data_IF_539162833258
#
_entry.id   IF_539162833258
#
_cell.length_a   1.000
_cell.length_b   1.000
_cell.length_c   1.000
_cell.angle_alpha   90.00
_cell.angle_beta   90.00
_cell.angle_gamma   90.00
#
_symmetry.space_group_name_H-M   'P 1'
#
loop_
_entity.id
_entity.type
_entity.pdbx_description
1 polymer ?
2 non-polymer ?
3 water ?
#
# COMPACT_ATOMS: atom_id res chain seq x y z
N UNK A 3 15.44 -9.16 38.34
CA UNK A 3 14.83 -8.14 39.19
C UNK A 3 15.01 -6.76 38.57
N UNK A 4 16.22 -6.20 38.72
CA UNK A 4 16.53 -4.94 38.08
C UNK A 4 16.53 -5.05 36.56
N UNK A 5 16.61 -6.26 36.02
CA UNK A 5 16.50 -6.45 34.59
C UNK A 5 15.09 -6.15 34.09
N UNK A 6 14.07 -6.47 34.90
CA UNK A 6 12.69 -6.24 34.49
C UNK A 6 12.41 -4.75 34.32
N UNK A 7 12.80 -3.93 35.30
CA UNK A 7 12.54 -2.50 35.20
C UNK A 7 13.38 -1.86 34.11
N UNK A 8 14.54 -2.45 33.78
CA UNK A 8 15.29 -2.00 32.62
C UNK A 8 14.53 -2.28 31.33
N UNK A 9 13.79 -3.40 31.28
CA UNK A 9 12.94 -3.66 30.12
C UNK A 9 11.80 -2.64 30.04
N UNK A 10 11.23 -2.28 31.19
CA UNK A 10 10.17 -1.26 31.22
C UNK A 10 10.68 0.04 30.63
N UNK A 11 11.86 0.49 31.05
CA UNK A 11 12.45 1.70 30.50
C UNK A 11 12.63 1.57 29.00
N UNK A 12 13.11 0.42 28.55
CA UNK A 12 13.31 0.17 27.12
C UNK A 12 12.01 0.24 26.35
N UNK A 14 9.22 1.73 27.26
CA UNK A 14 8.74 3.11 27.32
C UNK A 14 9.40 3.91 26.20
N UNK A 15 10.72 3.80 26.08
CA UNK A 15 11.43 4.53 25.03
C UNK A 15 11.06 4.04 23.65
N UNK A 16 10.85 2.72 23.49
CA UNK A 16 10.48 2.18 22.18
C UNK A 16 9.14 2.75 21.72
N UNK A 17 8.18 2.85 22.64
CA UNK A 17 6.89 3.45 22.30
C UNK A 17 7.05 4.90 21.89
N UNK A 18 7.84 5.65 22.67
CA UNK A 18 8.05 7.06 22.34
C UNK A 18 8.73 7.22 20.98
N UNK A 19 9.74 6.39 20.70
CA UNK A 19 10.42 6.47 19.41
C UNK A 19 9.47 6.12 18.27
N UNK A 20 8.56 5.16 18.50
CA UNK A 20 7.54 4.87 17.51
C UNK A 20 6.66 6.08 17.26
N UNK A 21 6.24 6.77 18.34
CA UNK A 21 5.42 7.97 18.18
C UNK A 21 6.20 9.07 17.46
N UNK A 22 7.48 9.22 17.79
CA UNK A 22 8.29 10.23 17.12
C UNK A 22 8.49 9.92 15.64
N UNK A 23 8.56 8.63 15.29
CA UNK A 23 8.69 8.27 13.88
C UNK A 23 7.39 8.53 13.13
N UNK A 24 6.25 8.25 13.76
CA UNK A 24 4.96 8.48 13.12
C UNK A 24 4.70 9.98 12.97
N UNK A 25 5.00 10.75 14.01
CA UNK A 25 4.48 12.12 14.16
C UNK A 25 5.56 13.01 14.77
N UNK A 26 6.62 13.28 14.02
CA UNK A 26 7.72 14.09 14.58
C UNK A 26 7.33 15.54 14.89
N UNK A 27 6.30 16.07 14.22
CA UNK A 27 5.90 17.46 14.40
C UNK A 27 4.78 17.63 15.42
N UNK A 28 4.40 16.56 16.12
CA UNK A 28 3.42 16.62 17.22
C UNK A 28 2.05 17.08 16.73
N UNK A 29 1.57 16.45 15.65
CA UNK A 29 0.27 16.81 15.09
C UNK A 29 -0.85 15.89 15.55
N UNK A 30 -0.56 14.64 15.93
CA UNK A 30 -1.59 13.67 16.27
C UNK A 30 -1.92 13.78 17.76
N UNK A 31 -2.67 14.84 18.09
CA UNK A 31 -2.95 15.15 19.49
C UNK A 31 -3.77 14.04 20.15
N UNK A 32 -4.68 13.41 19.41
CA UNK A 32 -5.53 12.39 20.02
C UNK A 32 -4.74 11.12 20.35
N UNK A 33 -3.86 10.68 19.45
CA UNK A 33 -3.07 9.49 19.70
C UNK A 33 -2.07 9.75 20.82
N UNK A 34 -1.40 10.91 20.78
CA UNK A 34 -0.46 11.26 21.85
C UNK A 34 -1.17 11.39 23.20
N UNK A 35 -2.43 11.81 23.18
CA UNK A 35 -3.22 11.86 24.41
C UNK A 35 -3.39 10.46 25.01
N UNK A 36 -3.58 9.45 24.16
CA UNK A 36 -3.71 8.08 24.64
C UNK A 36 -2.43 7.56 25.25
N UNK A 37 -1.28 8.09 24.84
CA UNK A 37 0.02 7.59 25.27
C UNK A 37 0.78 8.59 26.14
N UNK A 38 0.12 9.64 26.64
CA UNK A 38 0.84 10.69 27.34
C UNK A 38 1.49 10.20 28.62
N UNK A 39 0.90 9.18 29.26
CA UNK A 39 1.53 8.61 30.45
C UNK A 39 2.85 7.94 30.15
N UNK A 40 3.07 7.53 28.90
CA UNK A 40 4.34 6.94 28.49
C UNK A 40 5.27 7.99 27.91
N UNK A 41 4.75 8.83 27.01
CA UNK A 41 5.59 9.77 26.27
C UNK A 41 6.25 10.79 27.17
N UNK A 42 5.63 11.12 28.31
CA UNK A 42 6.14 12.20 29.16
C UNK A 42 7.54 11.87 29.66
N UNK A 43 7.84 10.59 29.87
CA UNK A 43 9.14 10.19 30.40
C UNK A 43 10.26 10.28 29.37
N UNK A 44 9.92 10.44 28.09
CA UNK A 44 10.93 10.53 27.04
C UNK A 44 11.10 11.94 26.49
N UNK A 45 10.11 12.81 26.63
CA UNK A 45 10.23 14.18 26.14
C UNK A 45 10.75 15.14 27.19
N UNK A 46 10.96 14.68 28.42
CA UNK A 46 11.72 15.41 29.42
C UNK A 46 13.07 14.73 29.60
N UNK A 47 14.06 15.51 30.01
CA UNK A 47 15.44 15.03 30.03
C UNK A 47 15.71 14.14 31.23
N UNK A 48 14.85 13.15 31.47
CA UNK A 48 15.12 12.17 32.51
C UNK A 48 16.32 11.31 32.14
N UNK A 49 17.15 10.99 33.11
CA UNK A 49 18.20 10.04 32.87
C UNK A 49 17.67 8.62 33.03
N UNK A 50 18.46 7.64 32.59
CA UNK A 50 18.04 6.25 32.67
C UNK A 50 17.75 5.84 34.10
N UNK A 51 18.65 6.17 35.03
CA UNK A 51 18.46 5.78 36.42
C UNK A 51 17.17 6.37 36.99
N UNK A 52 16.76 7.56 36.51
CA UNK A 52 15.55 8.17 37.02
C UNK A 52 14.31 7.45 36.54
N UNK A 53 14.28 7.05 35.27
CA UNK A 53 13.14 6.26 34.77
C UNK A 53 13.16 4.87 35.39
N UNK A 54 14.36 4.32 35.61
CA UNK A 54 14.46 3.02 36.27
C UNK A 54 13.86 3.08 37.67
N UNK A 55 14.18 4.14 38.43
CA UNK A 55 13.59 4.31 39.75
C UNK A 55 12.09 4.57 39.66
N UNK A 56 11.65 5.34 38.66
CA UNK A 56 10.24 5.60 38.49
C UNK A 56 9.45 4.31 38.25
N UNK A 57 10.06 3.34 37.57
CA UNK A 57 9.40 2.05 37.37
C UNK A 57 9.42 1.21 38.64
N UNK A 58 10.53 1.25 39.39
CA UNK A 58 10.60 0.51 40.65
C UNK A 58 9.58 1.04 41.65
N UNK A 59 9.31 2.34 41.63
CA UNK A 59 8.39 2.97 42.58
C UNK A 59 7.00 3.20 42.00
N UNK A 60 6.77 2.82 40.75
CA UNK A 60 5.46 2.93 40.16
C UNK A 60 5.05 4.31 39.70
N UNK A 61 5.98 5.28 39.67
CA UNK A 61 5.63 6.62 39.21
C UNK A 61 5.39 6.66 37.70
N UNK A 62 5.87 5.68 36.96
CA UNK A 62 5.59 5.50 35.54
C UNK A 62 4.86 4.18 35.34
N UNK A 63 4.16 4.01 34.22
CA UNK A 63 3.56 2.70 33.94
C UNK A 63 4.63 1.62 33.87
N UNK A 64 4.44 0.56 34.65
CA UNK A 64 5.47 -0.45 34.81
C UNK A 64 4.97 -1.88 34.63
N UNK A 65 3.77 -2.07 34.10
CA UNK A 65 3.33 -3.39 33.69
C UNK A 65 3.88 -3.66 32.31
N UNK A 66 4.89 -4.52 32.21
CA UNK A 66 5.59 -4.72 30.95
C UNK A 66 4.67 -5.37 29.91
N UNK A 67 3.81 -6.29 30.34
CA UNK A 67 2.90 -6.93 29.40
C UNK A 67 1.90 -5.93 28.83
N UNK A 68 1.36 -5.05 29.68
CA UNK A 68 0.42 -4.05 29.18
C UNK A 68 1.11 -3.04 28.25
N UNK A 69 2.34 -2.67 28.57
CA UNK A 69 3.07 -1.74 27.71
C UNK A 69 3.33 -2.35 26.34
N UNK A 70 3.65 -3.65 26.29
CA UNK A 70 3.91 -4.30 25.02
C UNK A 70 2.66 -4.32 24.14
N UNK A 71 1.50 -4.62 24.73
CA UNK A 71 0.27 -4.62 23.95
C UNK A 71 -0.01 -3.24 23.36
N UNK A 72 0.15 -2.19 24.18
CA UNK A 72 -0.03 -0.84 23.67
C UNK A 72 1.01 -0.51 22.60
N UNK A 73 2.21 -1.05 22.73
CA UNK A 73 3.27 -0.77 21.75
C UNK A 73 2.94 -1.41 20.40
N UNK A 74 2.46 -2.65 20.40
CA UNK A 74 2.17 -3.33 19.14
C UNK A 74 1.12 -2.59 18.34
N UNK A 75 0.08 -2.06 19.02
CA UNK A 75 -0.92 -1.25 18.34
C UNK A 75 -0.28 -0.08 17.62
N UNK A 76 0.56 0.67 18.34
CA UNK A 76 1.24 1.81 17.73
C UNK A 76 2.19 1.36 16.63
N UNK A 77 2.81 0.20 16.79
CA UNK A 77 3.68 -0.34 15.75
C UNK A 77 2.90 -0.69 14.49
N UNK A 78 1.66 -1.19 14.67
CA UNK A 78 0.83 -1.48 13.51
C UNK A 78 0.39 -0.20 12.80
N UNK A 79 0.17 0.88 13.55
CA UNK A 79 -0.16 2.15 12.93
C UNK A 79 1.03 2.70 12.14
N UNK A 80 2.24 2.51 12.67
CA UNK A 80 3.43 2.94 11.92
C UNK A 80 3.61 2.11 10.66
N UNK A 81 3.34 0.81 10.74
CA UNK A 81 3.43 -0.04 9.56
C UNK A 81 2.45 0.40 8.48
N UNK A 82 1.25 0.81 8.89
CA UNK A 82 0.28 1.32 7.92
C UNK A 82 0.81 2.55 7.20
N UNK A 83 1.39 3.49 7.96
CA UNK A 83 1.94 4.70 7.34
C UNK A 83 3.14 4.35 6.47
N UNK A 84 3.96 3.38 6.90
CA UNK A 84 5.15 3.04 6.14
C UNK A 84 4.82 2.24 4.89
N UNK A 85 3.81 1.37 4.96
CA UNK A 85 3.52 0.45 3.86
C UNK A 85 2.86 1.15 2.67
N UNK A 86 2.27 2.32 2.88
CA UNK A 86 1.61 3.06 1.80
C UNK A 86 2.51 4.10 1.16
N UNK A 87 3.65 4.43 1.78
CA UNK A 87 4.63 5.34 1.20
C UNK A 87 5.02 4.84 -0.19
N UNK A 88 5.21 5.77 -1.15
CA UNK A 88 5.33 7.23 -1.03
C UNK A 88 4.02 8.01 -0.94
N UNK A 89 2.89 7.33 -0.74
CA UNK A 89 1.62 8.02 -0.58
C UNK A 89 1.37 8.31 0.89
N UNK A 90 0.64 9.40 1.14
CA UNK A 90 0.49 9.94 2.48
C UNK A 90 -0.97 9.94 2.90
N UNK A 91 -1.21 9.54 4.14
CA UNK A 91 -2.54 9.55 4.73
C UNK A 91 -2.73 10.83 5.53
N UNK A 92 -3.90 11.45 5.38
CA UNK A 92 -4.14 12.72 6.06
C UNK A 92 -4.29 12.50 7.56
N UNK A 93 -4.05 13.57 8.31
CA UNK A 93 -3.88 13.46 9.76
C UNK A 93 -5.10 12.87 10.43
N UNK A 94 -6.29 13.39 10.12
CA UNK A 94 -7.51 12.90 10.77
C UNK A 94 -7.76 11.43 10.48
N UNK A 95 -7.37 10.94 9.30
CA UNK A 95 -7.58 9.53 8.99
C UNK A 95 -6.60 8.64 9.74
N UNK A 96 -5.36 9.11 9.92
CA UNK A 96 -4.39 8.38 10.74
C UNK A 96 -4.95 8.15 12.13
N UNK A 97 -5.56 9.20 12.72
CA UNK A 97 -6.07 9.10 14.08
C UNK A 97 -7.33 8.25 14.13
N UNK A 98 -8.20 8.37 13.13
CA UNK A 98 -9.40 7.52 13.11
C UNK A 98 -9.04 6.07 12.82
N UNK A 99 -8.02 5.83 12.00
CA UNK A 99 -7.55 4.46 11.79
C UNK A 99 -6.97 3.90 13.08
N UNK A 100 -6.21 4.69 13.82
CA UNK A 100 -5.69 4.24 15.11
C UNK A 100 -6.83 3.85 16.05
N UNK A 101 -7.91 4.65 16.08
CA UNK A 101 -9.03 4.34 16.95
C UNK A 101 -9.67 3.00 16.59
N UNK A 102 -9.74 2.69 15.29
CA UNK A 102 -10.28 1.40 14.88
C UNK A 102 -9.37 0.26 15.31
N UNK A 103 -8.05 0.42 15.13
CA UNK A 103 -7.12 -0.60 15.59
C UNK A 103 -7.20 -0.78 17.11
N UNK A 104 -7.27 0.33 17.85
CA UNK A 104 -7.28 0.26 19.31
C UNK A 104 -8.52 -0.46 19.82
N UNK A 105 -9.68 -0.23 19.19
CA UNK A 105 -10.96 -0.72 19.68
C UNK A 105 -11.30 -2.12 19.17
N UNK A 106 -10.40 -2.77 18.43
CA UNK A 106 -10.70 -4.08 17.88
C UNK A 106 -10.49 -5.17 18.93
N UNK A 107 -11.43 -6.12 18.97
CA UNK A 107 -11.38 -7.17 19.99
C UNK A 107 -10.16 -8.05 19.83
N UNK A 108 -9.72 -8.29 18.59
CA UNK A 108 -8.53 -9.10 18.33
C UNK A 108 -7.89 -8.56 17.04
N UNK A 109 -6.96 -7.62 17.20
CA UNK A 109 -6.39 -6.93 16.05
C UNK A 109 -5.59 -7.87 15.16
N UNK A 110 -4.96 -8.89 15.74
CA UNK A 110 -4.03 -9.74 15.00
C UNK A 110 -4.71 -10.84 14.20
N UNK A 111 -6.03 -10.98 14.33
CA UNK A 111 -6.81 -11.82 13.43
C UNK A 111 -7.79 -11.01 12.60
N UNK A 112 -7.62 -9.68 12.55
CA UNK A 112 -8.50 -8.82 11.79
C UNK A 112 -8.00 -8.68 10.36
N UNK A 113 -8.88 -8.20 9.49
CA UNK A 113 -8.49 -7.96 8.11
C UNK A 113 -7.60 -6.73 7.97
N UNK A 114 -7.61 -5.81 8.96
CA UNK A 114 -6.65 -4.72 8.94
C UNK A 114 -5.23 -5.26 8.93
N UNK A 115 -4.96 -6.22 9.82
CA UNK A 115 -3.63 -6.81 9.94
C UNK A 115 -3.28 -7.64 8.71
N UNK A 116 -4.25 -8.43 8.22
CA UNK A 116 -4.00 -9.33 7.08
C UNK A 116 -3.77 -8.53 5.80
N UNK A 118 -2.42 -5.50 5.65
CA UNK A 118 -1.06 -4.98 5.79
C UNK A 118 -0.02 -6.06 5.48
N UNK A 119 -0.27 -7.27 5.98
CA UNK A 119 0.62 -8.39 5.68
C UNK A 119 0.73 -8.61 4.18
N UNK A 120 -0.40 -8.65 3.49
CA UNK A 120 -0.38 -8.96 2.05
C UNK A 120 0.11 -7.78 1.23
N UNK A 121 -0.15 -6.55 1.68
CA UNK A 121 0.43 -5.38 1.01
C UNK A 121 1.96 -5.44 1.07
N UNK A 122 2.51 -5.76 2.25
CA UNK A 122 3.96 -5.85 2.38
C UNK A 122 4.53 -6.97 1.55
N UNK A 123 3.79 -8.07 1.37
CA UNK A 123 4.25 -9.15 0.52
C UNK A 123 4.33 -8.72 -0.94
N UNK A 124 3.41 -7.86 -1.38
CA UNK A 124 3.47 -7.35 -2.74
C UNK A 124 4.66 -6.42 -2.93
N UNK A 125 4.85 -5.48 -2.00
CA UNK A 125 5.97 -4.55 -2.12
C UNK A 125 7.31 -5.26 -1.95
N UNK A 126 7.37 -6.29 -1.11
CA UNK A 126 8.60 -7.07 -0.98
C UNK A 126 8.96 -7.74 -2.30
N UNK A 127 7.99 -8.44 -2.91
CA UNK A 127 8.24 -9.10 -4.18
C UNK A 127 8.69 -8.11 -5.25
N UNK A 128 8.10 -6.91 -5.24
CA UNK A 128 8.43 -5.92 -6.26
C UNK A 128 9.82 -5.33 -6.08
N UNK A 129 10.43 -5.49 -4.89
CA UNK A 129 11.76 -4.92 -4.66
C UNK A 129 12.78 -5.42 -5.67
N UNK A 130 12.87 -6.74 -5.83
CA UNK A 130 13.83 -7.32 -6.76
C UNK A 130 13.12 -8.07 -7.89
N UNK A 131 12.15 -7.42 -8.52
CA UNK A 131 11.37 -8.03 -9.59
C UNK A 131 11.84 -7.48 -10.93
N UNK A 132 12.06 -8.38 -11.88
CA UNK A 132 12.45 -7.98 -13.23
C UNK A 132 11.30 -7.23 -13.90
N UNK A 133 11.63 -6.21 -14.81
CA UNK A 133 10.58 -5.39 -15.44
C UNK A 133 9.88 -6.09 -16.60
N UNK A 134 9.30 -7.26 -16.32
CA UNK A 134 8.49 -7.95 -17.31
C UNK A 134 7.11 -7.31 -17.38
N UNK A 135 6.33 -7.60 -18.44
CA UNK A 135 4.93 -7.16 -18.45
C UNK A 135 4.17 -7.54 -17.19
N UNK A 136 4.37 -8.77 -16.67
CA UNK A 136 3.64 -9.21 -15.49
C UNK A 136 3.95 -8.31 -14.29
N UNK A 137 5.24 -8.07 -14.04
CA UNK A 137 5.62 -7.28 -12.86
C UNK A 137 5.28 -5.81 -13.03
N UNK A 138 5.36 -5.29 -14.26
CA UNK A 138 4.89 -3.93 -14.50
C UNK A 138 3.40 -3.80 -14.25
N UNK A 139 2.61 -4.78 -14.68
CA UNK A 139 1.19 -4.81 -14.34
C UNK A 139 1.01 -4.78 -12.83
N UNK A 140 1.74 -5.64 -12.12
CA UNK A 140 1.58 -5.75 -10.66
C UNK A 140 2.04 -4.49 -9.96
N UNK A 141 3.15 -3.90 -10.42
CA UNK A 141 3.64 -2.67 -9.79
C UNK A 141 2.63 -1.54 -9.96
N UNK A 142 2.01 -1.44 -11.14
CA UNK A 142 1.02 -0.40 -11.37
C UNK A 142 -0.15 -0.53 -10.40
N UNK A 143 -0.65 -1.76 -10.23
CA UNK A 143 -1.82 -1.97 -9.38
C UNK A 143 -1.48 -1.86 -7.90
N UNK A 144 -0.32 -2.35 -7.50
CA UNK A 144 0.11 -2.20 -6.10
C UNK A 144 0.23 -0.74 -5.73
N UNK A 145 0.68 0.10 -6.67
CA UNK A 145 0.77 1.54 -6.40
C UNK A 145 -0.62 2.15 -6.25
N UNK A 146 -1.56 1.77 -7.12
CA UNK A 146 -2.94 2.21 -6.95
C UNK A 146 -3.49 1.73 -5.61
N UNK A 147 -3.15 0.51 -5.22
CA UNK A 147 -3.58 -0.02 -3.92
C UNK A 147 -3.10 0.87 -2.79
N UNK A 148 -1.79 1.20 -2.79
CA UNK A 148 -1.25 2.07 -1.76
C UNK A 148 -1.97 3.41 -1.72
N UNK A 149 -2.25 3.98 -2.89
CA UNK A 149 -2.94 5.27 -2.95
C UNK A 149 -4.35 5.17 -2.39
N UNK A 150 -5.07 4.10 -2.70
CA UNK A 150 -6.43 3.97 -2.21
C UNK A 150 -6.47 3.71 -0.70
N UNK A 151 -5.50 2.97 -0.19
CA UNK A 151 -5.41 2.77 1.25
C UNK A 151 -5.08 4.09 1.95
N UNK A 152 -4.20 4.90 1.34
CA UNK A 152 -3.88 6.20 1.92
C UNK A 152 -5.11 7.11 1.96
N UNK A 153 -6.03 6.95 1.01
CA UNK A 153 -7.21 7.80 0.96
C UNK A 153 -8.36 7.26 1.80
N UNK A 154 -8.59 5.94 1.78
CA UNK A 154 -9.74 5.36 2.44
C UNK A 154 -9.42 4.59 3.72
N UNK A 155 -8.15 4.38 4.03
CA UNK A 155 -7.79 3.59 5.18
C UNK A 155 -7.82 2.10 4.88
N UNK A 156 -7.57 1.32 5.93
CA UNK A 156 -7.43 -0.12 5.78
C UNK A 156 -8.52 -0.88 6.55
N UNK A 157 -9.46 -0.19 7.17
CA UNK A 157 -10.45 -0.81 8.04
C UNK A 157 -11.84 -0.90 7.42
N UNK A 158 -12.24 0.06 6.60
CA UNK A 158 -13.61 0.08 6.11
C UNK A 158 -13.77 -0.87 4.92
N UNK A 159 -15.02 -1.30 4.72
CA UNK A 159 -15.34 -2.12 3.55
C UNK A 159 -15.04 -1.34 2.28
N UNK A 160 -14.28 -1.95 1.39
CA UNK A 160 -13.89 -1.31 0.13
C UNK A 160 -13.72 -2.40 -0.90
N UNK A 161 -14.68 -2.51 -1.83
CA UNK A 161 -14.57 -3.53 -2.86
C UNK A 161 -13.41 -3.24 -3.80
N UNK A 162 -13.13 -1.96 -4.05
CA UNK A 162 -11.99 -1.62 -4.89
C UNK A 162 -10.67 -2.11 -4.31
N UNK A 163 -10.50 -1.95 -3.00
CA UNK A 163 -9.25 -2.38 -2.36
C UNK A 163 -9.13 -3.89 -2.38
N UNK A 164 -10.21 -4.60 -2.05
CA UNK A 164 -10.18 -6.06 -2.10
C UNK A 164 -9.90 -6.57 -3.51
N UNK A 165 -10.48 -5.92 -4.53
CA UNK A 165 -10.24 -6.34 -5.90
C UNK A 165 -8.78 -6.15 -6.28
N UNK A 166 -8.16 -5.07 -5.83
CA UNK A 166 -6.75 -4.84 -6.13
C UNK A 166 -5.87 -5.89 -5.46
N UNK A 167 -6.20 -6.25 -4.21
CA UNK A 167 -5.49 -7.32 -3.52
C UNK A 167 -5.63 -8.63 -4.28
N UNK A 169 -6.50 -9.23 -7.54
CA UNK A 169 -5.88 -9.23 -8.86
C UNK A 169 -4.36 -9.14 -8.75
N UNK A 170 -3.87 -8.38 -7.77
CA UNK A 170 -2.44 -8.33 -7.55
C UNK A 170 -1.85 -9.68 -7.17
N UNK A 171 -2.48 -10.34 -6.20
CA UNK A 171 -2.00 -11.65 -5.77
C UNK A 171 -2.16 -12.69 -6.88
N UNK A 172 -3.16 -12.53 -7.75
CA UNK A 172 -3.31 -13.45 -8.87
C UNK A 172 -2.15 -13.34 -9.86
N UNK A 173 -1.76 -12.10 -10.18
CA UNK A 173 -0.60 -11.89 -11.05
C UNK A 173 0.64 -12.56 -10.48
N UNK A 174 0.85 -12.44 -9.16
CA UNK A 174 1.99 -13.08 -8.53
C UNK A 174 1.90 -14.61 -8.65
N UNK A 175 0.70 -15.16 -8.60
CA UNK A 175 0.50 -16.60 -8.73
C UNK A 175 0.56 -17.09 -10.16
N UNK A 176 0.51 -16.19 -11.15
CA UNK A 176 0.53 -16.60 -12.54
C UNK A 176 1.93 -16.93 -13.00
N UNK A 177 2.04 -17.95 -13.85
CA UNK A 177 3.32 -18.29 -14.44
C UNK A 177 3.72 -17.22 -15.47
N UNK A 178 5.04 -17.02 -15.60
CA UNK A 178 5.54 -16.03 -16.53
C UNK A 178 5.19 -16.36 -17.98
N UNK A 179 4.85 -17.62 -18.27
CA UNK A 179 4.53 -18.04 -19.62
C UNK A 179 3.07 -17.81 -19.99
N UNK A 180 2.20 -17.61 -19.01
CA UNK A 180 0.77 -17.35 -19.26
C UNK A 180 0.59 -15.86 -19.60
N UNK A 181 1.12 -15.49 -20.77
CA UNK A 181 1.11 -14.09 -21.19
C UNK A 181 -0.31 -13.59 -21.39
N UNK A 182 -1.12 -14.34 -22.16
CA UNK A 182 -2.47 -13.91 -22.46
C UNK A 182 -3.30 -13.76 -21.18
N UNK A 183 -3.07 -14.60 -20.18
CA UNK A 183 -3.80 -14.49 -18.93
C UNK A 183 -3.39 -13.23 -18.17
N UNK A 184 -2.10 -12.87 -18.21
CA UNK A 184 -1.65 -11.65 -17.54
C UNK A 184 -2.32 -10.42 -18.15
N UNK A 185 -2.31 -10.31 -19.48
CA UNK A 185 -2.90 -9.15 -20.13
C UNK A 185 -4.40 -9.11 -19.94
N UNK A 186 -5.06 -10.27 -19.99
CA UNK A 186 -6.50 -10.31 -19.80
C UNK A 186 -6.87 -9.80 -18.39
N UNK A 187 -6.11 -10.21 -17.38
CA UNK A 187 -6.34 -9.71 -16.03
C UNK A 187 -6.17 -8.20 -15.96
N UNK A 188 -5.06 -7.70 -16.50
CA UNK A 188 -4.72 -6.28 -16.37
C UNK A 188 -5.68 -5.40 -17.16
N UNK A 190 -8.61 -6.19 -18.08
CA UNK A 190 -9.87 -6.34 -17.38
C UNK A 190 -10.00 -5.44 -16.18
N UNK A 191 -8.90 -5.27 -15.43
CA UNK A 191 -8.92 -4.37 -14.28
C UNK A 191 -9.17 -2.94 -14.71
N UNK A 192 -8.43 -2.46 -15.73
CA UNK A 192 -8.55 -1.07 -16.15
C UNK A 192 -9.96 -0.80 -16.66
N UNK A 193 -10.55 -1.74 -17.40
CA UNK A 193 -11.90 -1.54 -17.93
C UNK A 193 -12.95 -1.54 -16.83
N UNK A 194 -12.75 -2.33 -15.77
CA UNK A 194 -13.77 -2.50 -14.74
C UNK A 194 -13.67 -1.48 -13.61
N UNK A 195 -12.53 -0.81 -13.44
CA UNK A 195 -12.43 0.21 -12.42
C UNK A 195 -12.99 1.54 -12.92
N UNK A 196 -13.37 2.45 -12.02
CA UNK A 196 -14.16 3.62 -12.45
C UNK A 196 -13.36 4.77 -13.04
N UNK A 197 -12.05 4.86 -12.77
CA UNK A 197 -11.29 6.01 -13.23
C UNK A 197 -10.93 5.88 -14.70
N UNK A 198 -11.10 6.99 -15.44
CA UNK A 198 -10.74 7.01 -16.85
C UNK A 198 -9.25 6.80 -17.05
N UNK A 199 -8.43 7.50 -16.26
CA UNK A 199 -6.97 7.39 -16.32
C UNK A 199 -6.48 7.04 -14.91
N UNK A 200 -6.54 5.76 -14.53
CA UNK A 200 -6.37 5.39 -13.12
C UNK A 200 -4.93 5.46 -12.63
N UNK A 201 -3.95 5.79 -13.48
CA UNK A 201 -2.55 5.75 -13.08
C UNK A 201 -1.89 7.12 -13.04
N UNK A 202 -2.59 8.19 -13.43
CA UNK A 202 -1.97 9.51 -13.43
C UNK A 202 -1.78 10.01 -12.00
N UNK A 203 -0.64 10.65 -11.77
CA UNK A 203 -0.25 11.07 -10.43
C UNK A 203 0.16 9.94 -9.51
N UNK A 204 -0.02 8.69 -9.93
CA UNK A 204 0.30 7.53 -9.11
C UNK A 204 1.59 6.85 -9.57
N UNK A 205 1.74 6.66 -10.87
CA UNK A 205 2.94 6.12 -11.49
C UNK A 205 3.75 7.24 -12.13
N UNK A 206 5.07 7.07 -12.21
CA UNK A 206 5.88 8.04 -12.96
C UNK A 206 5.48 8.07 -14.43
N UNK A 207 5.79 9.20 -15.08
CA UNK A 207 5.40 9.38 -16.47
C UNK A 207 6.02 8.33 -17.37
N UNK A 208 7.25 7.90 -17.09
CA UNK A 208 7.90 6.88 -17.90
C UNK A 208 7.23 5.53 -17.72
N UNK A 209 6.79 5.23 -16.49
CA UNK A 209 6.10 3.96 -16.24
C UNK A 209 4.77 3.91 -16.97
N UNK A 210 4.08 5.06 -17.07
CA UNK A 210 2.83 5.09 -17.82
C UNK A 210 3.07 4.91 -19.31
N UNK A 211 4.16 5.48 -19.82
CA UNK A 211 4.51 5.27 -21.22
C UNK A 211 4.85 3.81 -21.50
N UNK A 212 5.55 3.16 -20.57
CA UNK A 212 5.90 1.75 -20.74
C UNK A 212 4.63 0.90 -20.78
N UNK A 213 3.63 1.26 -19.98
CA UNK A 213 2.37 0.53 -20.01
C UNK A 213 1.66 0.70 -21.35
N UNK A 214 1.67 1.92 -21.90
CA UNK A 214 1.07 2.15 -23.22
C UNK A 214 1.75 1.29 -24.27
N UNK A 215 3.08 1.30 -24.31
CA UNK A 215 3.81 0.50 -25.29
C UNK A 215 3.55 -0.98 -25.11
N UNK A 216 3.40 -1.43 -23.86
CA UNK A 216 3.11 -2.85 -23.61
C UNK A 216 1.78 -3.27 -24.23
N UNK A 217 0.77 -2.39 -24.17
CA UNK A 217 -0.52 -2.71 -24.77
C UNK A 217 -0.43 -2.72 -26.29
N UNK A 218 0.29 -1.76 -26.87
CA UNK A 218 0.43 -1.71 -28.33
C UNK A 218 1.18 -2.93 -28.85
N UNK A 219 2.32 -3.23 -28.24
CA UNK A 219 3.14 -4.35 -28.71
C UNK A 219 2.42 -5.68 -28.57
N UNK A 220 1.47 -5.78 -27.63
CA UNK A 220 0.73 -7.02 -27.46
C UNK A 220 -0.28 -7.21 -28.58
N UNK A 221 -0.96 -6.14 -29.00
CA UNK A 221 -2.01 -6.26 -30.01
C UNK A 221 -1.47 -6.25 -31.42
N UNK A 222 -0.31 -5.62 -31.65
CA UNK A 222 0.20 -5.44 -33.00
C UNK A 222 0.39 -6.74 -33.78
N UNK A 223 0.94 -7.82 -33.22
CA UNK A 223 1.15 -9.03 -34.04
C UNK A 223 -0.13 -9.68 -34.53
N UNK A 224 -1.27 -9.38 -33.92
CA UNK A 224 -2.54 -9.98 -34.35
C UNK A 224 -3.08 -9.36 -35.64
N UNK A 225 -2.69 -8.14 -35.96
CA UNK A 225 -3.32 -7.40 -37.05
C UNK A 225 -2.88 -7.93 -38.40
N UNK A 226 -3.83 -8.00 -39.34
CA UNK A 226 -3.62 -8.68 -40.61
C UNK A 226 -3.54 -7.73 -41.81
N UNK A 227 -3.47 -6.43 -41.57
CA UNK A 227 -3.32 -5.48 -42.67
C UNK A 227 -2.53 -4.28 -42.18
N UNK A 228 -1.92 -3.57 -43.14
CA UNK A 228 -1.19 -2.36 -42.82
C UNK A 228 -2.13 -1.27 -42.30
N UNK A 229 -3.33 -1.20 -42.86
CA UNK A 229 -4.30 -0.18 -42.44
C UNK A 229 -4.61 -0.32 -40.95
N UNK A 230 -4.86 -1.54 -40.50
CA UNK A 230 -5.14 -1.74 -39.07
C UNK A 230 -3.87 -1.58 -38.24
N UNK A 231 -2.71 -1.97 -38.78
CA UNK A 231 -1.45 -1.70 -38.09
C UNK A 231 -1.24 -0.20 -37.89
N UNK A 232 -1.55 0.59 -38.92
CA UNK A 232 -1.38 2.04 -38.82
C UNK A 232 -2.35 2.65 -37.81
N UNK A 233 -3.60 2.17 -37.79
CA UNK A 233 -4.55 2.66 -36.79
C UNK A 233 -4.05 2.39 -35.38
N UNK A 234 -3.42 1.23 -35.16
CA UNK A 234 -2.92 0.91 -33.82
C UNK A 234 -1.72 1.76 -33.47
N UNK A 235 -0.81 1.97 -34.43
CA UNK A 235 0.35 2.82 -34.17
C UNK A 235 -0.07 4.26 -33.91
N UNK A 236 -1.19 4.71 -34.50
CA UNK A 236 -1.68 6.05 -34.22
C UNK A 236 -2.08 6.21 -32.75
N UNK A 237 -2.45 5.12 -32.09
CA UNK A 237 -2.81 5.18 -30.68
C UNK A 237 -1.59 5.25 -29.76
N UNK A 238 -0.42 4.80 -30.23
CA UNK A 238 0.77 4.79 -29.40
C UNK A 238 1.28 6.18 -29.05
N UNK A 239 0.67 7.24 -29.60
CA UNK A 239 1.07 8.59 -29.25
C UNK A 239 0.60 8.99 -27.85
N UNK A 240 -0.34 8.25 -27.27
CA UNK A 240 -0.83 8.57 -25.93
C UNK A 240 0.24 8.25 -24.89
N UNK A 241 0.49 9.21 -24.00
CA UNK A 241 1.46 9.03 -22.93
C UNK A 241 0.84 8.43 -21.67
N UNK A 242 -0.48 8.22 -21.66
CA UNK A 242 -1.19 7.73 -20.48
C UNK A 242 -2.06 6.55 -20.89
N UNK A 243 -2.16 5.56 -20.01
CA UNK A 243 -2.98 4.37 -20.25
C UNK A 243 -4.39 4.67 -19.74
N UNK A 244 -5.33 4.84 -20.66
CA UNK A 244 -6.70 5.19 -20.31
C UNK A 244 -7.67 4.09 -20.72
N UNK A 246 -10.21 4.65 -22.55
CA UNK A 246 -10.49 4.94 -23.95
C UNK A 246 -9.46 4.29 -24.87
N UNK A 247 -8.19 4.37 -24.48
CA UNK A 247 -7.13 3.75 -25.27
C UNK A 247 -7.35 2.24 -25.39
N UNK A 248 -7.70 1.58 -24.28
CA UNK A 248 -7.92 0.14 -24.32
C UNK A 248 -9.11 -0.21 -25.22
N UNK A 249 -10.18 0.57 -25.14
CA UNK A 249 -11.34 0.32 -26.00
C UNK A 249 -11.01 0.57 -27.47
N UNK A 250 -10.18 1.59 -27.75
CA UNK A 250 -9.79 1.84 -29.14
C UNK A 250 -8.95 0.71 -29.70
N UNK A 251 -8.11 0.09 -28.85
CA UNK A 251 -7.34 -1.07 -29.30
C UNK A 251 -8.27 -2.26 -29.54
N UNK A 252 -9.26 -2.47 -28.66
CA UNK A 252 -10.19 -3.58 -28.84
C UNK A 252 -11.02 -3.41 -30.10
N UNK A 253 -11.38 -2.18 -30.47
CA UNK A 253 -12.12 -1.98 -31.71
C UNK A 253 -11.28 -2.36 -32.92
N UNK A 254 -9.97 -2.04 -32.89
CA UNK A 254 -9.08 -2.42 -33.97
C UNK A 254 -8.94 -3.94 -34.03
N UNK A 255 -8.79 -4.58 -32.87
CA UNK A 255 -8.72 -6.04 -32.84
C UNK A 255 -10.01 -6.65 -33.35
N UNK A 256 -11.15 -6.01 -33.04
CA UNK A 256 -12.43 -6.52 -33.53
C UNK A 256 -12.54 -6.38 -35.04
N UNK A 257 -12.11 -5.23 -35.59
CA UNK A 257 -12.09 -5.07 -37.05
C UNK A 257 -11.21 -6.12 -37.71
N UNK A 258 -10.14 -6.55 -37.04
CA UNK A 258 -9.24 -7.54 -37.62
C UNK A 258 -9.92 -8.88 -37.86
N UNK A 259 -10.99 -9.17 -37.10
CA UNK A 259 -11.69 -10.43 -37.28
C UNK A 259 -12.38 -10.50 -38.65
N UNK A 260 -12.72 -9.36 -39.23
CA UNK A 260 -13.30 -9.34 -40.57
C UNK A 260 -12.28 -9.78 -41.62
N UNK A 261 -10.98 -9.66 -41.33
CA UNK A 261 -9.94 -10.16 -42.22
C UNK A 261 -9.56 -11.60 -41.92
N UNK A 262 -10.29 -12.28 -41.03
CA UNK A 262 -9.98 -13.65 -40.63
C UNK A 262 -11.29 -14.43 -40.56
N UNK A 263 -11.63 -15.10 -41.66
CA UNK A 263 -12.81 -15.95 -41.76
C UNK A 263 -14.09 -15.21 -41.40
#
# INVERSE_FOLDING_TARGET
SNAEQYHSQVVGXIGYIARCMQTIDPENNLKKIREDYQDVLIWAEKNYRFEEILEASKSGKCPNDLDALSRRSLILQELLRLVSSISPFKMKLDLIESQYEKMKQHVNLWKSDYHVXLNQLNQLTDYLKNAAPTPKNNFLRAMTSVLQMQIAQYGITEDNEGINQLFXLGLHLLAMANEKIDEQYHLFXGYVKDQPEESPFEGILPAEDQKILVKTMIDYAMPKLSSKVLQDKLSALSSSDVLTXTLLDSIDRIVKENEKLNALSK
#
